data_IF_538142033075
#
_entry.id   IF_538142033075
#
_cell.length_a   1.000
_cell.length_b   1.000
_cell.length_c   1.000
_cell.angle_alpha   90.00
_cell.angle_beta   90.00
_cell.angle_gamma   90.00
#
_symmetry.space_group_name_H-M   'P 1'
#
loop_
_entity.id
_entity.type
_entity.pdbx_description
1 polymer ?
#
# COMPACT_ATOMS: atom_id res chain seq x y z
N UNK A 1 -40.66 47.77 -22.67
CA UNK A 1 -39.68 47.12 -22.73
C UNK A 1 -39.46 46.13 -21.16
N UNK A 2 -39.81 44.81 -21.61
CA UNK A 2 -39.78 43.93 -20.36
C UNK A 2 -38.61 43.19 -20.59
N UNK A 3 -37.66 43.92 -19.38
CA UNK A 3 -36.11 43.03 -19.43
C UNK A 3 -36.71 41.67 -18.75
N UNK A 4 -35.93 40.88 -19.80
CA UNK A 4 -35.72 39.17 -19.86
C UNK A 4 -34.53 38.51 -18.70
N UNK A 5 -34.60 38.26 -17.51
CA UNK A 5 -33.85 38.34 -16.51
C UNK A 5 -33.51 36.61 -17.04
N UNK A 6 -32.08 36.46 -17.40
CA UNK A 6 -31.64 35.07 -17.86
C UNK A 6 -31.28 34.26 -16.42
N UNK A 7 -31.74 33.72 -16.01
CA UNK A 7 -31.46 32.78 -14.42
C UNK A 7 -30.59 31.85 -15.52
N UNK A 8 -29.18 31.97 -14.99
CA UNK A 8 -28.38 31.14 -15.44
C UNK A 8 -28.17 29.84 -14.50
N UNK A 9 -28.76 28.78 -14.94
CA UNK A 9 -28.82 28.01 -13.71
C UNK A 9 -27.67 26.93 -14.06
N UNK A 10 -26.62 27.51 -12.71
CA UNK A 10 -25.25 27.04 -12.68
C UNK A 10 -25.89 25.37 -11.67
N UNK A 11 -25.56 24.12 -12.91
CA UNK A 11 -25.26 22.59 -12.52
C UNK A 11 -23.99 22.90 -11.98
N UNK A 12 -24.13 23.23 -10.96
CA UNK A 12 -23.06 22.29 -9.68
C UNK A 12 -23.13 21.15 -9.98
N UNK A 13 -22.33 20.29 -10.77
CA UNK A 13 -21.94 18.91 -10.78
C UNK A 13 -20.99 18.88 -10.22
N UNK A 14 -21.64 18.19 -8.75
CA UNK A 14 -20.49 17.62 -7.55
C UNK A 14 -19.63 16.65 -8.18
N UNK A 15 -18.25 17.85 -8.35
CA UNK A 15 -16.94 16.89 -8.39
C UNK A 15 -16.50 16.62 -7.07
N UNK A 16 -16.49 15.56 -6.66
CA UNK A 16 -15.95 15.18 -5.18
C UNK A 16 -14.72 15.48 -5.54
N UNK A 17 -15.12 16.60 -4.59
CA UNK A 17 -13.45 17.13 -4.56
C UNK A 17 -12.77 16.34 -3.59
N UNK A 18 -12.13 15.32 -4.53
CA UNK A 18 -10.73 14.86 -3.76
C UNK A 18 -9.51 15.45 -3.12
N UNK A 19 -9.52 15.54 -2.22
CA UNK A 19 -8.35 16.09 -1.49
C UNK A 19 -7.60 15.61 -2.14
N UNK A 20 -6.57 16.74 -3.19
CA UNK A 20 -5.23 16.33 -3.23
C UNK A 20 -4.16 16.94 -2.82
N UNK A 21 -3.28 15.49 -2.32
CA UNK A 21 -2.33 15.87 -1.38
C UNK A 21 -1.18 16.30 -2.23
N UNK A 22 -0.46 17.03 -1.40
CA UNK A 22 0.69 17.53 -1.67
C UNK A 22 2.38 16.81 -0.85
N UNK A 23 2.73 16.25 -1.38
CA UNK A 23 3.75 15.47 -0.98
C UNK A 23 5.26 16.32 -1.12
N UNK A 24 5.46 16.80 0.18
CA UNK A 24 7.09 17.32 -0.02
C UNK A 24 8.23 16.66 1.06
N UNK A 25 8.86 16.54 0.83
CA UNK A 25 10.35 15.78 1.56
C UNK A 25 9.64 14.74 2.11
N UNK A 26 8.72 14.35 1.72
CA UNK A 26 8.58 12.65 2.32
C UNK A 26 7.44 13.13 3.84
N UNK A 27 6.77 14.17 3.79
CA UNK A 27 5.23 14.53 4.47
C UNK A 27 4.29 14.81 3.47
N UNK A 28 3.37 14.73 3.67
CA UNK A 28 2.01 15.15 2.83
C UNK A 28 0.85 16.29 2.97
N UNK A 29 0.20 17.23 2.81
CA UNK A 29 0.09 18.61 2.85
C UNK A 29 -1.02 18.42 2.49
N UNK A 30 -2.41 19.30 3.31
CA UNK A 30 -3.24 19.83 2.77
C UNK A 30 -3.06 20.35 1.67
N UNK A 31 -4.30 21.40 0.84
CA UNK A 31 -4.42 22.80 0.31
C UNK A 31 -3.88 24.08 0.40
N UNK A 32 -3.67 24.21 1.86
CA UNK A 32 -3.72 24.78 2.78
C UNK A 32 -2.20 25.00 3.72
N UNK A 33 -1.59 24.19 2.73
CA UNK A 33 0.34 23.84 3.23
C UNK A 33 -0.05 23.00 4.86
N UNK A 34 -0.96 22.92 5.22
CA UNK A 34 -1.03 22.26 6.95
C UNK A 34 -0.79 20.73 6.14
N UNK A 35 -0.33 20.06 7.49
CA UNK A 35 0.39 18.49 7.75
C UNK A 35 -1.04 17.96 7.52
N UNK A 36 -1.18 16.56 6.64
CA UNK A 36 -2.79 16.29 6.91
C UNK A 36 -2.48 15.41 7.61
N UNK A 37 -4.04 14.91 8.07
CA UNK A 37 -3.88 13.80 8.90
C UNK A 37 -5.52 13.28 8.42
N UNK A 38 -5.85 12.14 8.58
CA UNK A 38 -6.88 11.49 7.55
C UNK A 38 -6.65 10.46 6.87
N UNK A 39 -7.56 9.74 5.89
CA UNK A 39 -7.61 8.42 5.09
C UNK A 39 -7.51 9.50 3.52
N UNK A 40 -6.54 9.47 2.92
CA UNK A 40 -6.33 9.65 1.39
C UNK A 40 -6.68 8.80 0.81
N UNK A 41 -7.37 8.82 0.13
CA UNK A 41 -8.12 8.10 -1.43
C UNK A 41 -7.51 8.26 -2.43
N UNK A 42 -6.68 7.57 -3.39
CA UNK A 42 -6.60 8.10 -4.86
C UNK A 42 -7.26 7.05 -6.05
N UNK A 43 -7.96 7.55 -6.78
CA UNK A 43 -8.66 6.64 -7.96
C UNK A 43 -7.86 6.22 -9.04
N UNK A 44 -8.40 5.38 -9.86
CA UNK A 44 -7.92 5.06 -11.25
C UNK A 44 -8.81 6.09 -12.19
N UNK A 45 -8.72 6.30 -13.41
CA UNK A 45 -9.37 6.98 -14.13
C UNK A 45 -10.86 6.39 -14.17
N UNK A 46 -11.14 5.37 -14.26
CA UNK A 46 -12.16 4.61 -14.42
C UNK A 46 -12.82 4.88 -12.95
N UNK A 47 -12.38 5.35 -12.01
CA UNK A 47 -12.78 5.70 -10.74
C UNK A 47 -12.79 4.66 -9.97
N UNK A 48 -12.48 3.52 -9.99
CA UNK A 48 -11.89 2.19 -8.95
C UNK A 48 -11.15 2.75 -7.72
N UNK A 49 -11.10 2.55 -6.41
CA UNK A 49 -10.05 3.01 -5.74
C UNK A 49 -8.69 1.98 -6.33
N UNK A 50 -7.90 3.09 -6.31
CA UNK A 50 -6.13 2.77 -6.43
C UNK A 50 -5.50 2.51 -5.36
N UNK A 51 -5.26 3.50 -4.33
CA UNK A 51 -4.53 3.69 -3.15
C UNK A 51 -5.70 4.15 -1.87
N UNK A 52 -5.33 2.95 -0.75
CA UNK A 52 -6.24 3.82 0.41
C UNK A 52 -5.04 4.12 1.87
N UNK A 53 -4.57 5.26 2.05
CA UNK A 53 -3.74 5.48 2.86
C UNK A 53 -3.96 6.43 4.26
N UNK A 54 -3.81 5.73 5.28
CA UNK A 54 -3.77 6.83 6.61
C UNK A 54 -2.24 7.61 7.01
N UNK A 55 -2.70 8.55 7.24
CA UNK A 55 -1.51 9.93 7.45
C UNK A 55 -2.19 10.79 9.23
N UNK A 56 -1.17 10.54 9.98
CA UNK A 56 -0.99 11.21 10.69
C UNK A 56 -0.14 12.10 10.77
N UNK A 57 -0.20 13.79 11.07
CA UNK A 57 0.64 14.98 10.80
C UNK A 57 1.70 14.91 9.49
N UNK A 58 1.27 14.79 8.47
CA UNK A 58 1.98 14.75 7.24
C UNK A 58 2.25 13.68 7.35
N UNK A 59 2.63 12.20 7.83
CA UNK A 59 3.11 10.80 7.59
C UNK A 59 2.54 9.81 7.62
N UNK A 60 2.95 9.00 6.72
CA UNK A 60 2.01 7.53 6.96
C UNK A 60 2.07 6.78 8.47
N UNK A 61 1.02 6.73 8.62
CA UNK A 61 0.95 6.05 9.68
C UNK A 61 -0.23 5.32 10.02
N UNK A 62 0.02 3.74 10.13
CA UNK A 62 -1.08 2.56 9.89
C UNK A 62 -0.80 1.78 8.54
N UNK A 63 -2.49 1.55 8.01
CA UNK A 63 -2.28 0.67 7.00
C UNK A 63 -2.68 1.20 5.81
N UNK A 64 -1.80 1.24 4.83
CA UNK A 64 -1.69 1.38 3.11
C UNK A 64 -1.85 0.56 2.19
N UNK A 65 -3.25 0.73 1.33
CA UNK A 65 -3.85 -0.47 0.97
C UNK A 65 -3.47 -0.18 -0.69
N UNK A 66 -3.38 -0.90 -1.55
CA UNK A 66 -3.13 -0.75 -3.26
C UNK A 66 -3.85 -1.54 -3.38
N UNK A 67 -4.61 -1.39 -4.83
CA UNK A 67 -5.44 -2.23 -5.29
C UNK A 67 -5.08 -2.45 -6.59
N UNK A 68 -5.49 -3.37 -7.15
CA UNK A 68 -5.77 -3.58 -9.24
C UNK A 68 -6.99 -2.46 -9.50
N UNK A 69 -7.11 -2.22 -10.86
CA UNK A 69 -8.10 -1.93 -11.32
C UNK A 69 -9.72 -2.44 -11.32
N UNK A 70 -9.67 -4.05 -11.10
CA UNK A 70 -10.90 -4.74 -10.42
C UNK A 70 -11.08 -4.32 -9.49
N UNK A 71 -10.56 -3.96 -7.96
CA UNK A 71 -11.08 -3.25 -7.06
C UNK A 71 -10.36 -4.64 -6.31
N UNK A 72 -9.35 -6.06 -6.61
CA UNK A 72 -8.89 -6.44 -5.73
C UNK A 72 -7.39 -5.87 -5.05
N UNK A 73 -7.06 -6.51 -4.01
CA UNK A 73 -5.84 -6.12 -3.29
C UNK A 73 -4.57 -6.38 -3.81
N UNK A 74 -4.13 -5.45 -4.13
CA UNK A 74 -2.42 -5.73 -5.06
C UNK A 74 -1.53 -5.72 -3.88
N UNK A 75 -1.50 -5.30 -3.01
CA UNK A 75 -0.51 -4.82 -1.46
C UNK A 75 -1.15 -4.51 -0.35
N UNK A 76 -1.17 -4.29 0.84
CA UNK A 76 -1.17 -4.22 1.84
C UNK A 76 0.41 -3.96 2.41
N UNK A 77 0.25 -2.54 3.26
CA UNK A 77 1.71 -2.02 3.55
C UNK A 77 1.59 -1.09 5.39
N UNK A 78 2.16 -1.74 6.31
CA UNK A 78 2.00 -0.88 7.28
C UNK A 78 2.92 -0.04 7.30
N UNK A 79 2.25 1.20 8.41
CA UNK A 79 3.86 2.14 8.41
C UNK A 79 3.29 2.89 9.93
N UNK A 80 4.17 3.29 10.28
CA UNK A 80 4.76 4.04 11.79
C UNK A 80 5.47 5.26 11.30
N UNK A 81 4.70 6.21 11.69
CA UNK A 81 6.13 7.89 11.18
C UNK A 81 6.61 7.50 10.46
N UNK A 82 5.91 7.42 8.87
CA UNK A 82 6.35 7.29 7.92
C UNK A 82 7.20 5.87 7.41
N UNK A 83 7.65 5.14 8.16
CA UNK A 83 8.64 3.91 8.52
C UNK A 83 7.40 2.81 8.71
N UNK A 84 8.26 1.39 7.38
CA UNK A 84 7.75 0.67 7.28
C UNK A 84 7.57 -0.26 9.09
N UNK A 85 6.71 -0.86 9.53
CA UNK A 85 6.15 -0.97 10.63
C UNK A 85 4.94 -2.41 10.58
N UNK A 86 5.65 -3.38 10.94
CA UNK A 86 4.70 -4.59 11.13
C UNK A 86 4.44 -5.20 9.72
N UNK A 87 3.46 -6.24 9.05
CA UNK A 87 3.19 -6.65 7.85
C UNK A 87 3.10 -6.10 6.72
N UNK A 88 3.64 -6.76 5.79
CA UNK A 88 3.59 -6.39 4.39
C UNK A 88 3.13 -7.48 3.85
N UNK A 89 2.20 -7.50 2.50
CA UNK A 89 1.33 -8.45 1.78
C UNK A 89 1.76 -8.21 0.37
N UNK A 90 1.61 -9.11 -0.47
CA UNK A 90 1.62 -8.66 -2.19
C UNK A 90 1.14 -9.83 -2.39
N UNK A 91 -0.05 -9.70 -3.63
CA UNK A 91 -0.99 -10.73 -4.52
C UNK A 91 -0.61 -10.06 -5.84
N UNK A 92 -0.90 -11.40 -6.47
CA UNK A 92 -1.20 -11.14 -8.17
C UNK A 92 -2.92 -10.60 -8.54
N UNK A 93 -2.79 -10.71 -9.95
CA UNK A 93 -4.03 -10.34 -9.85
C UNK A 93 -5.10 -11.63 -9.79
N UNK A 94 -4.98 -12.59 -9.50
CA UNK A 94 -5.57 -14.05 -9.22
C UNK A 94 -6.13 -13.75 -8.00
N UNK A 95 -5.18 -13.22 -6.94
CA UNK A 95 -5.40 -13.54 -5.88
C UNK A 95 -4.63 -14.09 -4.85
N UNK A 96 -3.55 -14.64 -6.02
CA UNK A 96 -2.68 -15.41 -5.21
C UNK A 96 -1.59 -14.79 -4.53
N UNK A 97 -1.25 -14.56 -3.05
CA UNK A 97 -0.25 -13.93 -2.29
C UNK A 97 1.28 -14.57 -2.62
N UNK A 98 1.93 -13.76 -3.11
CA UNK A 98 3.47 -13.49 -3.15
C UNK A 98 4.43 -13.00 -3.26
N UNK A 99 3.99 -12.14 -1.72
CA UNK A 99 5.36 -12.29 -0.49
C UNK A 99 4.34 -11.95 0.64
N UNK A 100 5.11 -12.36 1.68
CA UNK A 100 4.85 -11.87 3.22
C UNK A 100 5.80 -11.22 3.93
N UNK A 101 5.96 -10.13 4.32
CA UNK A 101 6.85 -9.77 5.11
C UNK A 101 6.64 -8.93 6.12
N UNK A 102 7.95 -8.99 7.24
CA UNK A 102 7.52 -8.28 8.46
C UNK A 102 8.64 -7.19 8.82
N UNK A 103 8.81 -6.20 9.22
CA UNK A 103 9.58 -4.86 9.64
C UNK A 103 8.79 -4.47 11.05
N UNK A 104 10.22 -3.86 11.37
CA UNK A 104 9.96 -2.88 12.54
C UNK A 104 10.91 -2.27 12.25
N UNK A 105 10.38 -0.81 12.50
CA UNK A 105 10.85 0.47 12.40
C UNK A 105 11.68 0.64 10.74
N UNK A 106 11.18 0.36 10.15
CA UNK A 106 11.61 0.06 9.10
C UNK A 106 12.87 -0.91 8.40
N UNK A 107 13.08 -1.27 9.57
CA UNK A 107 14.61 -2.98 9.16
C UNK A 107 13.24 -4.06 9.24
N UNK A 108 13.88 -4.71 8.05
CA UNK A 108 13.37 -6.28 7.52
C UNK A 108 13.65 -7.07 9.54
N UNK A 109 12.20 -7.75 9.73
CA UNK A 109 12.16 -8.36 11.11
C UNK A 109 11.26 -9.87 10.93
N UNK A 110 11.85 -10.82 11.62
CA UNK A 110 10.87 -11.90 11.60
C UNK A 110 10.48 -13.04 10.27
N UNK A 111 9.38 -13.64 9.96
CA UNK A 111 9.87 -14.13 9.38
C UNK A 111 9.49 -13.70 7.77
N UNK A 112 9.94 -13.65 6.83
CA UNK A 112 9.36 -13.15 4.97
C UNK A 112 9.16 -14.59 4.30
N UNK A 113 8.35 -14.87 3.53
CA UNK A 113 7.68 -15.99 2.64
C UNK A 113 7.43 -14.95 1.45
N UNK A 114 8.15 -15.91 0.71
CA UNK A 114 7.54 -15.82 -1.21
C UNK A 114 7.23 -16.62 -2.00
N UNK A 115 5.76 -16.41 -2.21
CA UNK A 115 5.77 -17.75 -3.37
C UNK A 115 5.52 -17.12 -4.65
N UNK A 116 5.41 -18.34 -5.93
CA UNK A 116 5.21 -17.77 -6.97
C UNK A 116 3.94 -17.43 -7.78
N UNK A 117 3.66 -17.46 -9.32
CA UNK A 117 2.36 -16.82 -9.24
C UNK A 117 1.05 -18.15 -9.15
N UNK A 118 1.84 -19.54 -9.47
CA UNK A 118 0.68 -20.61 -8.90
C UNK A 118 0.48 -20.70 -7.15
N UNK A 119 1.36 -20.21 -6.65
CA UNK A 119 1.07 -19.98 -4.82
C UNK A 119 1.58 -21.08 -4.19
N UNK A 120 3.20 -22.11 -4.69
CA UNK A 120 4.00 -22.67 -4.23
C UNK A 120 5.23 -22.02 -3.62
N UNK A 121 5.71 -22.35 -2.07
CA UNK A 121 6.51 -21.25 -1.31
C UNK A 121 7.60 -21.37 -2.28
N UNK A 122 8.78 -20.61 -2.36
CA UNK A 122 9.52 -20.97 -2.94
C UNK A 122 10.91 -20.12 -1.86
N UNK A 123 10.84 -19.15 -1.37
CA UNK A 123 11.08 -18.73 0.43
C UNK A 123 10.46 -19.03 1.36
N UNK A 124 11.43 -19.51 2.37
CA UNK A 124 11.31 -19.31 4.06
C UNK A 124 12.12 -18.26 4.40
N UNK A 125 12.13 -16.93 5.14
CA UNK A 125 13.68 -16.43 5.32
C UNK A 125 12.81 -15.99 6.70
N UNK A 126 14.07 -15.50 7.53
CA UNK A 126 13.98 -14.87 8.79
C UNK A 126 14.86 -13.65 9.11
N UNK A 127 14.31 -12.60 9.68
CA UNK A 127 15.30 -11.21 9.83
C UNK A 127 15.10 -11.12 11.06
N UNK A 128 16.71 -10.74 11.80
CA UNK A 128 16.34 -10.26 13.17
C UNK A 128 16.74 -8.48 12.89
N UNK A 129 16.01 -7.06 12.71
CA UNK A 129 16.71 -6.11 12.58
C UNK A 129 17.36 -5.58 11.46
N UNK A 130 17.65 -6.76 10.48
CA UNK A 130 17.89 -6.44 9.39
C UNK A 130 18.75 -7.06 8.70
N UNK A 131 19.47 -8.05 9.99
CA UNK A 131 20.44 -8.90 9.69
C UNK A 131 19.51 -10.23 9.13
N UNK A 132 20.61 -11.05 8.64
CA UNK A 132 20.04 -12.68 8.56
C UNK A 132 19.82 -13.59 9.80
N UNK A 133 18.65 -14.12 10.03
CA UNK A 133 19.06 -15.11 10.93
C UNK A 133 18.04 -16.37 10.74
N UNK A 134 18.18 -17.66 11.85
CA UNK A 134 18.02 -18.61 11.60
C UNK A 134 17.88 -19.57 10.48
N UNK A 135 16.60 -20.33 9.90
CA UNK A 135 17.16 -20.85 8.88
C UNK A 135 16.51 -20.25 7.96
N UNK A 136 17.15 -20.22 6.97
CA UNK A 136 16.40 -20.24 5.74
C UNK A 136 16.14 -21.57 4.31
N UNK A 137 14.78 -21.48 4.71
CA UNK A 137 14.36 -22.56 3.27
C UNK A 137 14.19 -22.20 1.82
N UNK A 138 14.30 -23.16 0.95
CA UNK A 138 14.30 -22.72 -0.56
C UNK A 138 13.87 -24.09 -1.48
N UNK A 139 12.71 -23.52 -1.90
CA UNK A 139 12.22 -24.55 -2.56
C UNK A 139 11.74 -24.51 -4.20
N UNK A 140 12.08 -25.59 -4.61
CA UNK A 140 11.95 -25.57 -6.15
C UNK A 140 10.23 -25.15 -6.52
N UNK A 141 10.01 -25.12 -7.83
CA UNK A 141 8.64 -25.33 -8.41
C UNK A 141 7.71 -26.45 -8.37
N UNK A 142 8.08 -27.58 -7.79
CA UNK A 142 7.13 -28.35 -7.58
C UNK A 142 6.63 -28.89 -6.09
N UNK A 143 7.72 -27.52 -5.68
CA UNK A 143 7.37 -27.85 -3.55
C UNK A 143 8.30 -28.72 -2.71
N UNK A 144 9.26 -29.03 -3.89
CA UNK A 144 10.45 -29.41 -3.15
C UNK A 144 11.62 -28.84 -2.47
N UNK A 145 11.80 -29.48 -1.28
CA UNK A 145 12.79 -28.46 -0.76
C UNK A 145 13.92 -29.04 -1.46
N UNK A 146 14.94 -27.74 -1.41
CA UNK A 146 15.98 -27.76 -2.27
C UNK A 146 17.16 -27.30 -1.85
N UNK A 147 17.53 -26.50 -1.10
CA UNK A 147 18.18 -25.79 -0.24
C UNK A 147 18.02 -25.11 1.27
N UNK A 148 18.71 -25.83 2.17
CA UNK A 148 18.91 -24.86 3.18
C UNK A 148 20.08 -24.40 3.75
N UNK A 149 20.07 -23.09 4.24
CA UNK A 149 20.87 -21.99 4.65
C UNK A 149 20.89 -21.69 6.23
N UNK A 150 21.43 -21.88 7.39
CA UNK A 150 21.72 -21.02 8.31
C UNK A 150 22.56 -20.11 8.73
N UNK A 151 21.72 -18.91 9.24
CA UNK A 151 22.44 -17.65 9.30
C UNK A 151 22.33 -17.20 11.10
#
# INVERSE_FOLDING_TARGET
>A
MKKLILLLLMVVTGSLLHAQLVEKDGLYYDFNNNPYTGTYIEYFPEGNVRLKMHVEDGKKDGITTYFFEDGEKKEIRNFKNNKMDGTWITWNEDGTKLAEARYDEGKKHGKWFIWDEDGTLRYEMEYNQGAKTGIWSIWDENGQLVNIREY
#
